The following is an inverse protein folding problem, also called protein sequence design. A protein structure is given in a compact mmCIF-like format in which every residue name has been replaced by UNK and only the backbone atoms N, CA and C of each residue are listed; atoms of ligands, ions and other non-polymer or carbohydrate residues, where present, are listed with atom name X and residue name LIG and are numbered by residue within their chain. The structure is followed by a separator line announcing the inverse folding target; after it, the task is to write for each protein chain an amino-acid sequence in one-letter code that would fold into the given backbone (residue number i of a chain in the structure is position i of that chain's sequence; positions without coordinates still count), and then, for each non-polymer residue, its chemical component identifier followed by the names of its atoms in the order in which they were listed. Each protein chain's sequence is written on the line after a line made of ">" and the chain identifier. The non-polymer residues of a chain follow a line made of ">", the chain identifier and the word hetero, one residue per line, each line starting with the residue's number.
data_IF_276909233069
#
_entry.id   IF_276909233069
#
_cell.length_a   1.000
_cell.length_b   1.000
_cell.length_c   1.000
_cell.angle_alpha   90.00
_cell.angle_beta   90.00
_cell.angle_gamma   90.00
#
_symmetry.space_group_name_H-M   'P 1'
#
loop_
_entity.id
_entity.type
_entity.pdbx_description
1 polymer ?
#
# COMPACT_ATOMS: atom_id res chain seq x y z
N UNK A 1 -11.31 -25.34 -33.46
CA UNK A 1 -10.51 -25.44 -32.32
C UNK A 1 -9.68 -23.78 -32.25
N UNK A 2 -9.99 -22.53 -31.75
CA UNK A 2 -9.21 -21.64 -31.88
C UNK A 2 -8.05 -21.77 -31.24
N UNK A 3 -6.68 -21.66 -32.36
CA UNK A 3 -5.65 -21.49 -32.27
C UNK A 3 -5.17 -20.54 -31.86
N UNK A 4 -4.41 -20.59 -30.05
CA UNK A 4 -4.03 -19.55 -29.14
C UNK A 4 -2.53 -18.98 -29.89
N UNK A 5 -2.96 -18.01 -30.48
CA UNK A 5 -1.86 -16.61 -31.29
C UNK A 5 -0.41 -17.05 -30.49
N UNK A 6 1.39 -16.99 -30.71
CA UNK A 6 2.03 -16.67 -30.30
C UNK A 6 2.37 -15.93 -28.98
N UNK A 7 2.20 -16.50 -27.44
CA UNK A 7 2.70 -16.03 -26.08
C UNK A 7 3.55 -14.97 -26.85
N UNK A 8 3.36 -13.39 -26.71
CA UNK A 8 4.96 -12.96 -26.52
C UNK A 8 5.18 -12.80 -25.40
N UNK A 9 6.77 -13.17 -26.06
CA UNK A 9 7.84 -13.24 -24.93
C UNK A 9 7.96 -12.30 -23.70
N UNK A 10 7.89 -12.88 -22.43
CA UNK A 10 8.11 -11.53 -21.27
C UNK A 10 9.01 -10.98 -21.80
N UNK A 11 9.08 -9.44 -21.44
CA UNK A 11 10.41 -8.42 -22.14
C UNK A 11 11.14 -8.72 -20.30
N UNK A 12 11.93 -9.08 -20.20
CA UNK A 12 13.11 -9.40 -19.09
C UNK A 12 13.65 -7.95 -18.66
N UNK A 13 12.34 -7.50 -17.62
CA UNK A 13 12.55 -5.98 -16.57
C UNK A 13 13.94 -5.93 -16.58
N UNK A 14 14.44 -5.07 -16.29
CA UNK A 14 15.71 -5.36 -15.47
C UNK A 14 15.77 -5.63 -13.77
N UNK A 15 16.23 -6.33 -13.39
CA UNK A 15 15.92 -7.05 -12.09
C UNK A 15 16.22 -5.58 -10.95
N UNK A 16 16.87 -4.41 -10.84
CA UNK A 16 16.36 -4.02 -9.87
C UNK A 16 15.40 -2.61 -10.25
N UNK A 17 14.82 -2.73 -11.32
CA UNK A 17 13.77 -1.96 -12.10
C UNK A 17 12.22 -3.26 -11.21
N UNK A 18 12.38 -4.54 -11.05
CA UNK A 18 11.53 -5.20 -10.65
C UNK A 18 11.55 -5.18 -9.30
N UNK A 19 13.00 -5.14 -8.78
CA UNK A 19 12.84 -4.95 -7.13
C UNK A 19 11.96 -3.64 -6.50
N UNK A 20 12.44 -2.45 -7.39
CA UNK A 20 12.14 -1.21 -7.49
C UNK A 20 10.04 -1.33 -7.12
N UNK A 21 9.40 -1.94 -8.02
CA UNK A 21 8.52 -2.23 -7.53
C UNK A 21 7.96 -3.38 -6.85
N UNK A 22 8.77 -4.05 -6.23
CA UNK A 22 8.56 -4.36 -5.00
C UNK A 22 8.28 -3.67 -3.81
N UNK A 23 9.52 -2.71 -3.77
CA UNK A 23 10.15 -2.12 -2.50
C UNK A 23 8.64 -0.90 -2.32
N UNK A 24 8.19 -0.28 -3.65
CA UNK A 24 7.50 0.92 -3.56
C UNK A 24 6.32 0.19 -2.99
N UNK A 25 5.91 -1.05 -3.35
CA UNK A 25 4.52 -1.36 -2.90
C UNK A 25 4.25 -1.54 -1.52
N UNK A 26 5.43 -2.43 -1.06
CA UNK A 26 5.41 -3.15 0.34
C UNK A 26 6.34 -2.67 1.46
N UNK A 27 7.21 -1.58 1.00
CA UNK A 27 8.17 -0.94 2.10
C UNK A 27 7.52 0.69 2.47
N UNK A 28 8.14 0.89 1.02
CA UNK A 28 7.70 2.33 1.18
C UNK A 28 7.48 3.02 -0.47
N UNK A 29 6.27 3.44 0.06
CA UNK A 29 5.73 4.15 -1.76
C UNK A 29 6.19 5.38 -2.36
N UNK A 30 6.39 6.04 -1.21
CA UNK A 30 6.60 8.08 -1.68
C UNK A 30 8.21 8.31 -1.15
N UNK A 31 8.62 7.36 -0.98
CA UNK A 31 10.34 8.11 -0.78
C UNK A 31 11.40 8.46 -1.95
N UNK A 32 12.20 9.39 -2.15
CA UNK A 32 13.04 9.48 -2.72
C UNK A 32 14.81 8.34 -2.81
N UNK A 33 14.15 7.30 -3.74
CA UNK A 33 15.30 6.63 -3.51
C UNK A 33 16.65 6.96 -3.39
N UNK A 34 16.84 8.04 -4.27
CA UNK A 34 18.82 8.50 -4.47
C UNK A 34 18.99 9.19 -2.95
N UNK A 35 17.96 9.89 -2.11
CA UNK A 35 18.35 10.45 -1.09
C UNK A 35 18.33 9.46 0.17
N UNK A 36 17.94 8.31 -0.12
CA UNK A 36 17.10 7.30 1.02
C UNK A 36 18.80 6.69 0.72
N UNK A 37 18.96 6.07 -0.46
CA UNK A 37 20.55 5.37 -0.88
C UNK A 37 21.45 6.13 0.12
N UNK A 38 21.72 7.40 -0.73
CA UNK A 38 22.63 8.56 0.00
C UNK A 38 23.27 8.85 1.56
N UNK A 39 21.66 8.81 1.77
CA UNK A 39 21.89 8.94 3.46
C UNK A 39 22.16 7.77 4.16
N UNK A 40 21.72 6.72 3.40
CA UNK A 40 22.01 5.44 3.90
C UNK A 40 23.73 5.25 4.14
N UNK A 41 24.05 5.66 3.13
CA UNK A 41 25.49 5.29 2.68
C UNK A 41 26.19 5.68 3.59
N UNK A 42 25.77 7.18 3.51
CA UNK A 42 26.61 8.12 4.27
C UNK A 42 26.50 7.87 5.87
N UNK A 43 25.30 7.37 6.55
CA UNK A 43 25.05 7.16 7.70
C UNK A 43 26.12 5.45 8.25
N UNK A 44 26.12 4.44 7.56
CA UNK A 44 27.09 2.77 7.64
C UNK A 44 28.25 3.86 7.74
N UNK A 45 28.96 4.86 6.76
CA UNK A 45 30.21 4.99 6.33
C UNK A 45 30.37 6.04 7.62
N UNK A 46 30.57 7.40 7.35
CA UNK A 46 30.70 8.45 7.93
C UNK A 46 30.04 8.87 9.56
N UNK A 47 28.62 8.28 9.99
CA UNK A 47 28.33 8.53 10.88
C UNK A 47 28.11 7.26 11.80
N UNK A 48 29.34 6.15 11.49
CA UNK A 48 28.82 4.94 11.66
C UNK A 48 28.55 4.54 13.01
N UNK A 49 29.74 5.31 14.00
CA UNK A 49 29.98 5.74 15.17
C UNK A 49 29.09 6.31 16.48
N UNK A 50 28.26 7.35 15.45
CA UNK A 50 27.20 7.89 16.06
C UNK A 50 25.89 7.00 16.56
N UNK A 51 25.74 7.19 18.49
CA UNK A 51 24.56 6.09 19.21
C UNK A 51 23.48 6.96 18.25
N UNK A 52 22.30 6.16 18.46
CA UNK A 52 21.13 5.84 17.51
C UNK A 52 20.28 7.58 17.98
N UNK A 53 20.72 8.05 19.59
CA UNK A 53 20.02 9.16 20.06
C UNK A 53 20.34 10.14 19.55
N UNK A 54 21.75 10.39 18.56
CA UNK A 54 22.48 11.58 17.72
C UNK A 54 21.46 11.80 16.55
N UNK A 55 20.52 10.61 16.13
CA UNK A 55 19.64 11.17 15.07
C UNK A 55 17.86 11.58 15.16
N UNK A 56 17.58 12.40 14.57
CA UNK A 56 16.32 12.65 14.59
C UNK A 56 15.40 11.49 14.59
N UNK A 57 14.38 11.34 14.71
CA UNK A 57 12.94 10.21 14.69
C UNK A 57 12.90 10.02 12.78
N UNK A 58 13.00 11.17 12.20
CA UNK A 58 12.97 11.26 10.64
C UNK A 58 14.24 10.53 10.35
N UNK A 59 15.18 10.60 10.54
CA UNK A 59 16.48 10.09 10.37
C UNK A 59 16.45 8.59 11.09
N UNK A 60 16.03 8.04 11.69
CA UNK A 60 15.68 6.82 12.24
C UNK A 60 14.95 6.22 11.36
N UNK A 61 13.59 6.78 10.66
CA UNK A 61 12.76 5.81 9.80
C UNK A 61 13.05 5.65 8.71
N UNK A 62 14.05 6.90 7.96
CA UNK A 62 14.57 6.84 6.50
C UNK A 62 15.94 5.35 6.76
N UNK A 63 16.34 5.70 7.77
CA UNK A 63 17.22 4.78 8.08
C UNK A 63 16.89 2.92 7.75
N UNK A 64 15.52 2.83 8.82
CA UNK A 64 14.91 1.74 8.71
C UNK A 64 14.02 1.34 7.03
N UNK A 65 14.05 2.50 6.34
CA UNK A 65 13.33 2.02 5.30
C UNK A 65 14.70 1.41 4.70
N UNK A 66 15.74 2.75 4.41
CA UNK A 66 17.46 2.01 4.09
C UNK A 66 17.53 0.59 4.37
N UNK A 67 17.58 0.20 5.58
CA UNK A 67 17.55 -1.19 5.79
C UNK A 67 16.85 -2.32 4.98
N UNK A 68 15.96 -1.97 5.37
CA UNK A 68 14.73 -2.69 4.41
C UNK A 68 15.16 -3.00 3.19
N UNK A 69 15.65 -1.96 2.49
CA UNK A 69 15.64 -2.02 1.09
C UNK A 69 17.01 -2.66 0.62
N UNK A 70 18.29 -2.88 1.30
CA UNK A 70 19.10 -3.16 1.57
C UNK A 70 18.49 -4.86 1.60
N UNK A 71 17.99 -5.10 2.60
CA UNK A 71 17.77 -6.44 3.01
C UNK A 71 16.45 -7.46 1.47
N UNK A 72 15.45 -6.55 0.74
CA UNK A 72 14.83 -6.64 -0.26
C UNK A 72 15.58 -7.24 -1.24
N UNK A 73 16.35 -7.02 -1.72
CA UNK A 73 17.16 -7.04 -2.95
C UNK A 73 18.66 -7.57 -2.69
N UNK A 74 18.71 -9.04 -3.42
CA UNK A 74 19.57 -9.74 -2.94
C UNK A 74 21.31 -9.62 -3.85
N UNK A 75 22.81 -8.98 -2.68
CA UNK A 75 23.62 -8.07 -3.16
C UNK A 75 23.47 -6.81 -2.99
N UNK A 76 22.59 -6.21 -3.06
CA UNK A 76 22.42 -4.81 -3.22
C UNK A 76 23.67 -3.71 -2.16
N UNK A 77 23.36 -4.56 -1.01
CA UNK A 77 24.21 -3.80 -0.52
C UNK A 77 25.72 -3.99 -0.48
N UNK A 78 25.93 -5.20 -0.43
CA UNK A 78 27.29 -5.39 -0.76
C UNK A 78 27.68 -4.67 -2.39
N UNK A 79 27.31 -4.72 -3.43
CA UNK A 79 27.56 -3.85 -4.16
C UNK A 79 27.38 -2.13 -3.79
N UNK A 80 26.36 -1.76 -3.09
CA UNK A 80 26.71 -0.59 -3.15
C UNK A 80 27.65 0.06 -2.10
N UNK A 81 28.06 -0.43 -1.12
CA UNK A 81 29.36 -0.39 -0.28
C UNK A 81 30.75 -0.87 -1.07
N UNK A 82 30.73 -1.36 -1.92
CA UNK A 82 32.26 -2.44 -2.76
C UNK A 82 32.13 -0.81 -3.74
N UNK A 83 31.17 -0.25 -4.30
CA UNK A 83 31.44 0.71 -5.18
C UNK A 83 32.11 1.91 -5.31
N UNK A 84 33.16 2.37 -5.99
CA UNK A 84 34.10 3.20 -5.73
C UNK A 84 33.23 4.49 -7.19
N UNK A 85 32.17 3.95 -7.56
CA UNK A 85 31.75 4.85 -8.76
C UNK A 85 30.36 4.99 -8.01
N UNK A 86 30.27 6.85 -7.87
CA UNK A 86 28.66 7.54 -7.31
C UNK A 86 27.75 7.84 -8.45
N UNK A 87 28.59 7.50 -9.69
CA UNK A 87 27.33 7.41 -10.94
C UNK A 87 26.84 5.63 -11.12
N UNK A 88 27.31 4.73 -10.44
CA UNK A 88 26.96 3.58 -10.55
C UNK A 88 25.89 3.48 -9.46
N UNK A 89 25.98 4.07 -8.06
CA UNK A 89 25.09 3.82 -6.94
C UNK A 89 24.31 4.84 -7.90
N UNK A 90 24.18 5.90 -8.37
CA UNK A 90 23.03 6.86 -8.47
C UNK A 90 22.15 6.19 -9.50
N UNK A 91 22.60 5.56 -11.00
CA UNK A 91 22.18 4.55 -11.08
C UNK A 91 21.33 3.48 -10.87
N UNK A 92 21.95 2.45 -10.36
CA UNK A 92 21.04 2.03 -9.13
C UNK A 92 19.89 2.39 -8.29
N UNK A 93 19.75 3.70 -7.68
CA UNK A 93 19.16 4.21 -7.17
C UNK A 93 18.07 4.85 -8.23
N UNK A 94 18.17 5.16 -9.50
CA UNK A 94 17.29 5.47 -10.37
C UNK A 94 16.22 4.44 -10.83
N UNK A 95 17.39 3.83 -11.52
CA UNK A 95 16.46 1.99 -11.80
C UNK A 95 15.47 1.37 -10.41
N UNK A 96 15.65 1.45 -9.45
CA UNK A 96 14.95 1.26 -8.33
C UNK A 96 13.94 2.14 -8.24
N UNK A 97 14.13 3.92 -8.23
CA UNK A 97 13.06 5.23 -8.11
C UNK A 97 12.07 4.47 -9.47
N UNK A 98 12.91 4.06 -10.36
CA UNK A 98 11.76 3.95 -11.94
C UNK A 98 10.46 2.76 -11.74
N UNK A 99 11.41 1.57 -11.15
CA UNK A 99 10.57 0.23 -10.83
C UNK A 99 9.36 0.89 -9.68
N UNK A 100 9.46 1.76 -8.41
CA UNK A 100 8.55 1.83 -7.93
C UNK A 100 7.66 2.91 -8.65
N UNK A 101 7.89 4.13 -9.47
CA UNK A 101 7.07 4.65 -10.02
C UNK A 101 6.06 4.14 -11.14
N UNK A 102 6.90 3.21 -11.72
CA UNK A 102 6.14 2.48 -12.18
C UNK A 102 4.98 1.50 -11.85
N UNK A 103 5.41 1.23 -11.04
CA UNK A 103 4.64 0.44 -10.24
C UNK A 103 2.75 1.16 -9.86
N UNK A 104 3.40 1.60 -9.36
CA UNK A 104 2.31 3.05 -9.18
C UNK A 104 1.79 3.55 -10.01
N UNK A 105 2.01 3.93 -11.52
CA UNK A 105 1.39 4.36 -12.36
C UNK A 105 0.87 3.30 -12.93
N UNK A 106 0.74 2.05 -13.52
CA UNK A 106 0.23 0.71 -13.28
C UNK A 106 -1.03 0.56 -12.87
N UNK A 107 -0.96 0.56 -11.13
CA UNK A 107 -1.54 0.09 -10.23
C UNK A 107 -2.39 1.48 -10.13
N UNK A 108 -1.95 3.11 -10.16
CA UNK A 108 -3.71 3.82 -10.52
C UNK A 108 -4.15 3.51 -11.63
N UNK A 109 -3.46 3.65 -12.89
CA UNK A 109 -4.51 3.28 -14.15
C UNK A 109 -5.08 2.20 -13.72
N UNK A 110 -4.96 0.68 -13.45
CA UNK A 110 -5.89 -0.18 -13.39
C UNK A 110 -6.73 0.27 -12.17
N UNK A 111 -6.48 0.33 -10.93
CA UNK A 111 -7.72 0.94 -10.20
C UNK A 111 -9.00 1.81 -10.78
N UNK A 112 -8.54 2.87 -11.28
CA UNK A 112 -9.07 3.95 -12.16
C UNK A 112 -10.92 3.83 -12.59
N UNK A 113 -10.82 2.82 -13.11
CA UNK A 113 -12.24 2.03 -13.29
C UNK A 113 -12.90 1.06 -12.87
N UNK A 114 -11.50 0.23 -12.69
CA UNK A 114 -12.56 -0.93 -11.27
C UNK A 114 -13.24 -0.82 -9.83
N UNK A 115 -12.29 0.54 -9.20
CA UNK A 115 -12.85 0.87 -8.12
C UNK A 115 -14.63 1.15 -8.67
N UNK A 116 -14.83 1.95 -9.22
CA UNK A 116 -16.73 2.45 -9.35
C UNK A 116 -17.16 1.12 -9.77
N UNK A 117 -16.41 0.59 -10.06
CA UNK A 117 -17.58 -1.46 -9.96
C UNK A 117 -17.66 -1.60 -8.79
N UNK A 118 -16.82 -1.31 -7.94
CA UNK A 118 -17.11 -1.74 -6.21
C UNK A 118 -17.96 -1.00 -5.47
N UNK A 119 -18.41 0.62 -5.83
CA UNK A 119 -19.22 1.52 -4.83
C UNK A 119 -20.62 1.20 -5.25
N UNK A 120 -21.21 0.10 -5.90
CA UNK A 120 -22.49 -0.46 -5.38
C UNK A 120 -22.34 -1.66 -5.65
N UNK A 121 -23.41 -2.89 -5.17
CA UNK A 121 -23.86 -3.80 -5.54
C UNK A 121 -24.19 -4.08 -7.46
N UNK A 122 -23.80 -5.70 -7.80
CA UNK A 122 -23.96 -5.66 -8.91
C UNK A 122 -25.17 -5.57 -9.14
N UNK A 123 -25.60 -4.66 -10.52
CA UNK A 123 -27.05 -4.39 -11.20
C UNK A 123 -27.15 -3.08 -10.87
N UNK A 124 -27.04 -2.31 -9.67
CA UNK A 124 -27.22 -1.14 -9.47
C UNK A 124 -26.34 -0.01 -10.52
N UNK A 125 -26.79 1.18 -10.34
CA UNK A 125 -26.81 2.03 -10.69
C UNK A 125 -26.04 3.50 -10.01
N UNK A 126 -25.02 4.10 -10.42
CA UNK A 126 -25.06 5.15 -9.58
C UNK A 126 -25.60 6.64 -10.35
N UNK A 127 -25.68 7.32 -9.53
CA UNK A 127 -27.00 8.44 -10.10
C UNK A 127 -25.78 9.61 -9.66
N UNK A 128 -25.82 11.13 -10.34
CA UNK A 128 -25.08 10.27 -11.77
C UNK A 128 -24.48 9.53 -11.89
N UNK A 129 -24.54 9.10 -13.32
CA UNK A 129 -22.87 8.23 -13.66
C UNK A 129 -21.86 8.58 -13.44
N UNK A 130 -21.13 7.83 -12.70
CA UNK A 130 -19.64 8.34 -13.09
C UNK A 130 -18.81 7.83 -13.92
N UNK A 131 -17.66 8.29 -14.71
CA UNK A 131 -17.21 7.82 -16.56
C UNK A 131 -15.93 7.14 -15.30
N UNK A 132 -15.85 6.21 -15.64
CA UNK A 132 -15.17 5.16 -15.66
C UNK A 132 -13.19 5.55 -15.57
N UNK A 133 -13.52 6.42 -16.94
CA UNK A 133 -11.54 6.74 -17.10
C UNK A 133 -11.72 8.56 -16.88
N UNK A 134 -12.54 9.15 -16.77
CA UNK A 134 -12.65 10.44 -16.10
C UNK A 134 -13.04 10.64 -14.83
N UNK A 135 -11.93 11.12 -13.92
CA UNK A 135 -12.58 11.35 -12.50
C UNK A 135 -13.21 12.87 -12.01
N UNK A 136 -13.03 13.61 -13.11
CA UNK A 136 -13.70 14.71 -12.59
C UNK A 136 -14.65 15.11 -11.61
N UNK A 137 -15.73 14.17 -12.15
CA UNK A 137 -16.83 14.44 -11.68
C UNK A 137 -17.23 13.21 -9.96
N UNK A 138 -15.34 12.71 -9.75
CA UNK A 138 -15.59 12.10 -8.52
C UNK A 138 -15.11 13.15 -7.05
N UNK A 139 -14.70 12.48 -6.43
CA UNK A 139 -14.67 13.23 -5.09
C UNK A 139 -15.64 13.82 -4.07
N UNK A 140 -15.44 15.15 -3.91
CA UNK A 140 -16.89 15.71 -2.98
C UNK A 140 -17.50 16.06 -4.67
N UNK A 141 -17.55 16.49 -5.87
CA UNK A 141 -18.75 16.34 -6.50
C UNK A 141 -19.76 15.37 -6.99
N UNK A 142 -19.56 14.44 -6.17
CA UNK A 142 -20.43 12.70 -6.48
C UNK A 142 -20.64 12.73 -5.05
N UNK A 143 -22.10 12.09 -4.91
CA UNK A 143 -22.69 11.99 -3.21
C UNK A 143 -21.83 10.64 -3.00
N UNK A 144 -21.49 9.61 -4.04
CA UNK A 144 -20.95 8.48 -3.14
C UNK A 144 -19.70 8.23 -2.71
N UNK A 145 -18.85 8.92 -3.94
CA UNK A 145 -17.62 9.21 -3.62
C UNK A 145 -17.19 10.09 -2.86
N UNK A 146 -17.96 11.21 -2.60
CA UNK A 146 -17.60 12.58 -1.35
C UNK A 146 -18.02 12.15 -0.27
N UNK A 147 -18.99 10.62 0.07
CA UNK A 147 -19.43 10.44 1.12
C UNK A 147 -18.03 9.20 2.02
N UNK A 148 -17.81 8.54 0.94
CA UNK A 148 -16.60 7.82 0.91
C UNK A 148 -15.31 8.38 1.28
N UNK A 149 -14.89 9.77 0.69
CA UNK A 149 -13.95 10.54 1.09
C UNK A 149 -14.15 11.89 2.52
N UNK A 150 -15.10 11.80 2.60
CA UNK A 150 -15.30 12.33 3.77
C UNK A 150 -14.89 12.14 5.39
N UNK A 151 -13.87 12.69 5.97
CA UNK A 151 -13.07 12.70 6.85
C UNK A 151 -14.24 12.03 8.11
N UNK A 152 -13.66 11.00 8.74
CA UNK A 152 -14.59 10.12 9.48
C UNK A 152 -15.46 10.65 10.60
N UNK A 153 -14.59 11.57 11.01
CA UNK A 153 -15.14 13.03 12.22
C UNK A 153 -16.65 13.65 11.66
N UNK A 154 -16.66 13.70 10.24
CA UNK A 154 -17.21 14.68 9.49
C UNK A 154 -18.35 14.28 9.18
N UNK A 155 -19.57 15.04 9.23
CA UNK A 155 -21.24 14.14 8.98
C UNK A 155 -21.75 14.69 7.97
N UNK A 156 -21.06 13.64 6.61
CA UNK A 156 -21.44 14.15 5.11
C UNK A 156 -22.85 14.75 5.19
N UNK A 157 -24.07 14.51 5.96
CA UNK A 157 -25.23 14.91 5.73
C UNK A 157 -24.98 16.35 6.04
N UNK A 158 -24.76 17.51 6.77
CA UNK A 158 -24.67 18.20 6.35
C UNK A 158 -24.33 19.07 5.28
N UNK A 159 -25.32 19.45 4.50
CA UNK A 159 -24.75 20.40 3.79
C UNK A 159 -23.74 21.56 3.49
N UNK A 160 -23.84 22.43 4.19
CA UNK A 160 -23.07 23.37 4.46
C UNK A 160 -21.36 22.72 3.97
N UNK A 161 -21.35 21.52 4.88
CA UNK A 161 -19.84 21.17 4.98
C UNK A 161 -19.93 20.40 3.61
N UNK A 162 -20.93 19.74 2.92
CA UNK A 162 -20.94 19.04 1.71
C UNK A 162 -20.45 20.29 0.63
N UNK A 163 -20.94 21.44 0.61
CA UNK A 163 -20.38 22.58 -0.33
C UNK A 163 -18.98 23.20 -0.20
N UNK A 164 -18.94 23.40 1.29
CA UNK A 164 -17.21 23.71 1.52
C UNK A 164 -16.18 22.40 0.86
N UNK A 165 -17.19 21.30 1.58
CA UNK A 165 -15.46 20.26 0.48
C UNK A 165 -16.02 20.33 -1.09
N UNK A 166 -16.82 20.49 -1.43
CA UNK A 166 -16.85 20.66 -2.99
C UNK A 166 -15.88 21.91 -3.73
N UNK A 167 -16.32 23.07 -3.04
CA UNK A 167 -15.97 24.28 -3.28
C UNK A 167 -14.26 24.28 -2.82
N UNK A 168 -13.92 23.78 -2.07
CA UNK A 168 -12.48 23.56 -1.61
C UNK A 168 -12.19 24.47 -0.69
N UNK A 169 -13.27 25.14 0.07
CA UNK A 169 -13.12 26.41 1.14
C UNK A 169 -12.72 25.38 2.52
N UNK A 170 -13.16 24.22 2.63
CA UNK A 170 -12.48 22.96 3.86
C UNK A 170 -11.54 22.67 3.01
N UNK A 171 -10.58 22.25 3.21
CA UNK A 171 -9.35 21.63 2.43
C UNK A 171 -9.11 20.62 3.82
N UNK A 172 -9.36 19.22 3.32
CA UNK A 172 -9.33 18.29 3.98
C UNK A 172 -7.81 17.74 4.29
N UNK A 173 -6.84 17.76 5.01
CA UNK A 173 -5.61 17.50 5.36
C UNK A 173 -5.28 15.96 5.32
N UNK A 174 -4.25 15.12 5.56
CA UNK A 174 -4.03 13.89 4.60
C UNK A 174 -3.92 12.89 5.93
N UNK A 175 -4.18 14.00 7.02
CA UNK A 175 -4.07 12.73 8.51
C UNK A 175 -5.71 13.46 9.04
N UNK A 176 -7.03 13.53 8.65
CA UNK A 176 -8.22 13.58 8.30
C UNK A 176 -8.47 12.24 7.24
N UNK A 177 -8.36 11.53 8.14
CA UNK A 177 -8.61 10.06 7.57
C UNK A 177 -10.15 9.90 7.03
N UNK A 178 -10.35 9.54 5.86
CA UNK A 178 -11.59 9.49 5.16
C UNK A 178 -12.62 8.09 5.93
N UNK A 179 -13.95 8.29 5.84
CA UNK A 179 -14.50 6.89 6.36
C UNK A 179 -14.50 5.48 5.48
N UNK A 180 -14.07 5.77 4.33
CA UNK A 180 -13.45 4.83 3.50
C UNK A 180 -12.64 3.79 3.82
N UNK A 181 -11.85 4.02 5.05
CA UNK A 181 -11.02 3.31 5.79
C UNK A 181 -11.60 2.57 6.57
N UNK A 182 -12.74 2.69 7.24
CA UNK A 182 -13.48 2.16 7.94
C UNK A 182 -14.46 0.64 7.61
N UNK A 183 -14.49 -0.50 8.20
CA UNK A 183 -15.22 -1.40 8.55
C UNK A 183 -17.33 -1.24 8.27
N UNK A 184 -17.67 -0.99 7.42
CA UNK A 184 -19.07 -1.07 6.73
C UNK A 184 -19.35 0.94 6.77
N UNK A 185 -17.78 1.49 6.71
CA UNK A 185 -18.15 2.43 6.51
C UNK A 185 -18.26 3.58 7.96
N UNK A 186 -18.08 2.92 9.21
CA UNK A 186 -18.70 3.72 10.12
C UNK A 186 -17.63 3.85 11.16
N UNK A 187 -17.42 5.24 11.61
CA UNK A 187 -16.35 5.41 12.65
C UNK A 187 -17.33 5.41 14.08
N UNK A 188 -16.71 4.87 14.82
CA UNK A 188 -16.94 4.92 16.55
C UNK A 188 -15.75 5.80 17.03
N UNK A 189 -16.51 6.94 17.73
CA UNK A 189 -15.45 7.65 18.48
C UNK A 189 -15.07 7.23 19.80
N UNK A 190 -15.63 6.89 20.48
CA UNK A 190 -15.15 6.07 21.62
C UNK A 190 -14.16 5.00 21.43
N UNK A 191 -13.84 4.40 20.50
CA UNK A 191 -13.05 3.08 19.76
C UNK A 191 -12.88 3.40 18.29
N UNK A 192 -11.67 4.53 17.69
CA UNK A 192 -10.89 4.83 16.78
C UNK A 192 -10.64 3.66 16.04
N UNK A 193 -9.85 2.38 16.61
CA UNK A 193 -9.03 1.75 15.95
C UNK A 193 -10.43 0.72 15.21
N UNK A 194 -11.49 0.69 15.78
CA UNK A 194 -12.63 -0.73 15.55
C UNK A 194 -13.12 -0.29 13.99
N UNK A 195 -12.73 -0.95 13.48
CA UNK A 195 -12.77 -1.62 11.31
C UNK A 195 -11.84 -0.73 10.71
N UNK A 196 -11.12 0.06 11.72
CA UNK A 196 -9.80 1.46 10.74
C UNK A 196 -9.18 0.08 9.46
N UNK A 197 -8.86 0.51 8.68
CA UNK A 197 -8.12 -0.07 7.55
C UNK A 197 -9.38 -1.71 7.26
N UNK A 198 -10.47 -1.97 7.43
CA UNK A 198 -10.88 -3.37 7.06
C UNK A 198 -12.17 -3.21 6.57
N UNK A 199 -12.17 -2.26 6.01
CA UNK A 199 -13.14 -1.67 4.54
C UNK A 199 -13.28 -2.54 3.47
N UNK A 200 -14.58 -3.37 3.26
CA UNK A 200 -14.49 -4.41 1.98
C UNK A 200 -13.73 -3.44 0.77
N UNK A 201 -14.22 -2.19 0.32
CA UNK A 201 -13.05 -1.90 -1.05
C UNK A 201 -12.03 -1.91 -0.91
N UNK A 202 -11.59 -1.43 0.83
CA UNK A 202 -10.12 -1.52 0.72
C UNK A 202 -9.49 -3.13 0.10
N UNK A 203 -9.91 -4.17 1.07
CA UNK A 203 -9.76 -5.29 0.60
C UNK A 203 -9.88 -5.73 -1.06
N UNK A 204 -10.59 -5.01 -1.77
CA UNK A 204 -11.11 -5.52 -3.24
C UNK A 204 -9.63 -4.80 -3.80
N UNK A 205 -9.31 -3.45 -3.58
CA UNK A 205 -8.10 -2.62 -3.92
C UNK A 205 -6.81 -3.30 -3.53
N UNK A 206 -6.75 -4.04 -2.45
CA UNK A 206 -5.73 -5.06 -2.41
C UNK A 206 -5.23 -5.92 -3.03
N UNK A 207 -6.35 -7.06 -3.50
CA UNK A 207 -6.35 -8.05 -4.01
C UNK A 207 -6.18 -7.81 -5.57
N UNK A 208 -6.83 -6.66 -5.83
CA UNK A 208 -6.72 -6.16 -7.30
C UNK A 208 -4.85 -5.83 -7.89
N UNK A 209 -4.30 -5.08 -6.43
CA UNK A 209 -3.55 -5.12 -6.51
C UNK A 209 -2.36 -6.06 -6.92
N UNK A 210 -2.50 -6.89 -5.60
CA UNK A 210 -1.32 -7.68 -5.05
C UNK A 210 -1.45 -9.47 -5.71
N UNK A 211 -3.13 -9.89 -5.60
CA UNK A 211 -3.39 -11.29 -6.44
C UNK A 211 -3.76 -10.90 -7.69
N UNK A 212 -4.76 -10.51 -8.15
CA UNK A 212 -5.47 -10.61 -9.57
C UNK A 212 -6.48 -9.30 -9.77
N UNK A 213 -6.85 -8.67 -10.53
CA UNK A 213 -7.80 -8.09 -10.84
C UNK A 213 -9.07 -9.05 -10.64
N UNK A 214 -9.08 -10.60 -11.65
CA UNK A 214 -9.83 -11.48 -11.87
C UNK A 214 -10.08 -12.15 -10.36
N UNK A 215 -9.32 -11.97 -8.96
CA UNK A 215 -9.45 -12.60 -7.97
C UNK A 215 -10.33 -12.21 -7.20
N UNK A 216 -10.80 -10.75 -7.44
CA UNK A 216 -12.29 -9.46 -6.81
C UNK A 216 -13.58 -10.55 -7.06
N UNK A 217 -14.17 -11.13 -8.19
CA UNK A 217 -15.23 -11.68 -8.06
C UNK A 217 -15.25 -13.24 -7.95
N UNK A 218 -14.65 -14.32 -8.44
CA UNK A 218 -14.75 -15.67 -8.32
C UNK A 218 -13.36 -15.94 -9.35
N UNK A 219 -13.21 -17.74 -9.16
CA UNK A 219 -12.20 -18.37 -9.47
C UNK A 219 -11.11 -18.24 -10.48
N UNK A 220 -10.09 -17.82 -10.37
CA UNK A 220 -8.54 -17.06 -10.92
C UNK A 220 -8.52 -17.54 -11.93
N UNK A 221 -9.16 -17.04 -13.21
CA UNK A 221 -8.82 -17.82 -14.63
C UNK A 221 -7.68 -16.23 -14.94
N UNK A 222 -6.47 -16.33 -14.15
CA UNK A 222 -5.60 -15.01 -14.16
C UNK A 222 -4.19 -15.73 -15.18
N UNK A 223 -4.29 -14.77 -16.54
CA UNK A 223 -3.58 -15.94 -17.77
C UNK A 223 -1.87 -15.27 -17.05
N UNK A 224 -1.50 -14.49 -15.87
CA UNK A 224 -0.32 -13.62 -15.14
C UNK A 224 -0.42 -14.20 -13.97
N UNK A 225 0.47 -14.44 -12.99
CA UNK A 225 0.63 -14.39 -11.83
C UNK A 225 0.75 -13.07 -11.26
N UNK A 226 0.17 -13.26 -9.89
CA UNK A 226 -0.29 -12.09 -8.98
C UNK A 226 0.98 -11.33 -8.58
N UNK A 227 1.37 -10.18 -8.66
CA UNK A 227 2.16 -9.17 -7.70
C UNK A 227 2.78 -9.86 -6.64
N UNK A 228 1.80 -10.15 -5.57
CA UNK A 228 2.35 -11.10 -4.28
C UNK A 228 2.68 -12.62 -4.77
N UNK A 229 2.59 -13.28 -5.57
CA UNK A 229 3.19 -14.93 -6.32
C UNK A 229 4.29 -14.28 -6.71
N UNK A 230 4.68 -13.35 -7.69
CA UNK A 230 5.73 -12.35 -8.00
C UNK A 230 6.64 -12.81 -7.26
N UNK A 231 6.39 -12.11 -6.23
CA UNK A 231 7.44 -11.35 -4.87
C UNK A 231 7.68 -12.59 -4.24
N UNK A 232 6.71 -13.77 -3.96
CA UNK A 232 6.86 -14.66 -2.91
C UNK A 232 6.29 -14.30 -1.86
N UNK A 233 5.43 -13.36 -1.64
CA UNK A 233 4.64 -12.73 -0.58
C UNK A 233 3.60 -13.94 -0.25
N UNK A 234 3.52 -14.22 1.66
CA UNK A 234 3.38 -15.00 1.94
C UNK A 234 2.71 -14.56 2.89
N UNK A 235 2.67 -12.77 3.23
CA UNK A 235 1.91 -12.35 3.93
C UNK A 235 2.07 -10.69 3.63
N UNK A 236 0.94 -9.71 4.50
CA UNK A 236 1.02 -8.58 4.38
C UNK A 236 1.63 -7.69 5.03
N UNK A 237 2.43 -6.52 4.46
CA UNK A 237 2.95 -5.88 5.43
C UNK A 237 1.75 -4.62 5.73
N UNK A 238 2.03 -3.57 6.67
CA UNK A 238 1.85 -2.30 7.23
C UNK A 238 1.57 -1.59 6.38
N UNK A 239 2.92 -0.96 4.79
CA UNK A 239 2.86 -0.53 3.97
C UNK A 239 2.38 -0.98 2.51
N UNK A 240 1.84 -2.07 3.30
CA UNK A 240 1.41 -2.41 1.38
C UNK A 240 -0.80 -2.46 2.11
N UNK A 241 -0.47 -2.11 2.84
CA UNK A 241 -2.41 -2.26 3.32
C UNK A 241 -2.30 -0.27 3.23
N UNK A 242 -1.73 0.51 3.80
CA UNK A 242 -1.17 1.90 3.15
C UNK A 242 -1.36 2.49 1.85
N UNK A 243 -0.24 1.32 1.45
CA UNK A 243 0.04 1.69 0.17
C UNK A 243 -1.71 1.14 -0.91
N UNK A 244 -2.29 0.29 -0.69
CA UNK A 244 -3.67 0.06 -1.27
C UNK A 244 -4.86 0.99 -0.92
N UNK A 245 -4.46 1.43 0.43
CA UNK A 245 -5.91 3.06 0.73
C UNK A 245 -5.27 4.32 0.32
N UNK A 246 -4.43 4.50 0.58
CA UNK A 246 -3.53 5.55 -1.05
C UNK A 246 -3.88 5.10 -2.57
N UNK A 247 -3.76 3.98 -2.59
CA UNK A 247 -4.50 4.17 -4.30
C UNK A 247 -5.70 3.92 -4.24
N UNK A 248 -6.80 3.49 -3.55
CA UNK A 248 -7.93 3.55 -3.20
C UNK A 248 -8.66 5.08 -3.36
N UNK A 249 -8.16 6.04 -2.06
CA UNK A 249 -8.26 6.85 -1.70
C UNK A 249 -7.70 8.09 -3.23
N UNK A 250 -6.96 7.79 -3.73
CA UNK A 250 -6.51 8.75 -5.16
C UNK A 250 -7.43 8.50 -6.22
N UNK A 251 -7.58 7.00 -6.11
CA UNK A 251 -8.74 6.66 -7.19
C UNK A 251 -10.08 7.12 -7.29
N UNK A 252 -10.85 7.06 -5.88
CA UNK A 252 -11.94 7.78 -5.85
C UNK A 252 -11.97 9.37 -5.80
N UNK A 253 -10.84 10.29 -5.63
CA UNK A 253 -10.59 11.90 -5.73
C UNK A 253 -11.23 12.15 -6.90
N UNK A 254 -11.37 13.18 -7.30
CA UNK A 254 -11.37 13.68 -8.93
C UNK A 254 -10.36 14.34 -9.44
N UNK A 255 -8.61 14.33 -8.50
CA UNK A 255 -7.69 15.02 -8.78
C UNK A 255 -7.17 13.89 -9.99
N UNK A 256 -6.31 14.47 -11.17
CA UNK A 256 -5.97 13.66 -12.92
C UNK A 256 -4.33 13.53 -12.33
N UNK A 257 -3.88 13.79 -11.73
CA UNK A 257 -1.92 13.60 -11.25
C UNK A 257 -1.92 13.22 -9.88
N UNK A 258 -1.51 12.13 -9.80
CA UNK A 258 -1.07 11.52 -8.49
C UNK A 258 0.62 12.25 -8.22
N UNK A 259 0.72 13.21 -7.33
CA UNK A 259 1.63 13.76 -7.08
C UNK A 259 2.74 13.82 -5.93
N UNK A 260 3.76 13.98 -5.51
CA UNK A 260 3.70 13.71 -3.69
C UNK A 260 3.67 15.28 -3.30
N UNK A 261 4.10 16.58 -3.83
CA UNK A 261 3.32 17.73 -4.23
C UNK A 261 2.42 18.37 -4.06
N UNK A 262 1.19 17.40 -4.37
CA UNK A 262 -0.24 17.48 -4.42
C UNK A 262 -0.92 17.48 -2.93
N UNK A 263 -0.99 19.08 -2.85
CA UNK A 263 -1.99 19.52 -1.51
C UNK A 263 -3.07 19.72 -1.57
N UNK A 264 -3.30 19.27 -2.54
CA UNK A 264 -5.21 18.84 -2.67
C UNK A 264 -5.57 17.63 -2.27
N UNK A 265 -4.70 16.49 -2.80
CA UNK A 265 -5.19 15.45 -2.30
C UNK A 265 -4.33 14.85 -0.81
N UNK A 266 -3.02 16.01 -0.56
CA UNK A 266 -2.53 15.48 0.18
C UNK A 266 -1.83 13.80 0.71
N UNK A 267 -2.05 13.40 -0.91
CA UNK A 267 -1.29 11.90 -0.67
C UNK A 267 -0.01 11.21 0.21
N UNK A 268 0.66 12.36 0.37
CA UNK A 268 1.87 11.69 1.15
C UNK A 268 1.68 12.15 2.29
N UNK A 269 1.30 13.19 3.03
CA UNK A 269 0.65 12.90 4.24
C UNK A 269 -0.56 12.03 4.75
N UNK A 270 -1.08 11.31 3.78
CA UNK A 270 -1.66 10.91 4.10
C UNK A 270 -1.37 8.99 4.33
N UNK A 271 -0.48 9.32 3.37
CA UNK A 271 0.27 7.79 3.60
C UNK A 271 0.92 7.46 5.08
N UNK A 272 1.60 8.94 5.17
CA UNK A 272 2.66 8.91 6.40
C UNK A 272 2.07 8.64 7.54
N UNK A 273 0.83 9.48 7.55
CA UNK A 273 0.35 9.24 8.92
C UNK A 273 -0.29 8.03 9.29
N UNK A 274 -0.96 7.49 8.28
CA UNK A 274 -1.32 5.93 8.45
C UNK A 274 -0.26 4.99 8.70
N UNK A 275 0.90 5.13 8.31
CA UNK A 275 2.15 4.57 8.19
C UNK A 275 2.85 4.45 9.76
N UNK A 276 2.83 5.73 10.30
CA UNK A 276 3.21 6.17 11.60
C UNK A 276 2.92 5.64 12.39
N UNK A 277 1.32 5.52 12.30
CA UNK A 277 0.64 5.12 13.51
C UNK A 277 0.43 3.85 13.32
N UNK A 278 0.75 2.78 11.98
CA UNK A 278 0.90 1.30 12.28
C UNK A 278 2.37 0.95 12.51
N UNK A 279 3.08 1.94 12.80
CA UNK A 279 4.67 1.56 13.33
C UNK A 279 5.03 2.27 14.64
N UNK A 280 3.86 3.17 15.36
CA UNK A 280 4.06 3.65 16.84
C UNK A 280 4.11 1.80 18.09
N UNK A 281 4.84 2.02 19.08
CA UNK A 281 4.81 0.55 19.46
C UNK A 281 3.92 0.75 20.36
N UNK A 282 3.24 1.76 20.76
CA UNK A 282 2.00 1.75 21.23
C UNK A 282 1.00 1.25 20.99
N UNK A 283 0.84 0.96 19.63
CA UNK A 283 -0.79 0.78 18.63
C UNK A 283 0.08 -0.80 18.39
N UNK A 284 0.59 -1.98 18.66
CA UNK A 284 1.42 -2.81 18.53
C UNK A 284 0.07 -3.91 18.88
N UNK A 285 -0.27 -3.83 19.29
CA UNK A 285 -1.27 -5.24 19.89
C UNK A 285 -2.72 -4.42 18.69
N UNK A 286 -3.07 -3.98 18.42
CA UNK A 286 -4.09 -3.77 17.90
C UNK A 286 -3.68 -3.36 16.05
N UNK A 287 -2.31 -3.41 15.79
CA UNK A 287 -1.47 -3.86 14.73
C UNK A 287 -1.48 -4.99 14.37
N UNK A 288 -1.33 -5.71 15.27
CA UNK A 288 -0.91 -7.32 15.37
C UNK A 288 -2.36 -7.92 14.82
N UNK A 289 -3.35 -7.44 15.61
CA UNK A 289 -4.59 -7.86 15.29
C UNK A 289 -5.24 -7.55 13.71
N UNK A 290 -4.99 -6.65 13.28
CA UNK A 290 -4.98 -5.82 11.68
C UNK A 290 -4.14 -6.68 10.89
N UNK A 291 -3.47 -7.44 11.12
CA UNK A 291 -2.10 -7.90 10.30
C UNK A 291 -2.48 -9.18 9.98
N UNK A 292 -3.25 -10.10 11.00
CA UNK A 292 -3.55 -11.38 10.90
C UNK A 292 -4.69 -11.51 10.57
N UNK A 293 -5.62 -10.48 10.41
CA UNK A 293 -7.05 -10.18 9.48
C UNK A 293 -6.82 -9.97 8.45
N UNK A 294 -5.99 -9.16 7.96
CA UNK A 294 -5.18 -9.18 6.50
C UNK A 294 -5.04 -10.25 6.11
N UNK A 295 -4.28 -10.99 6.62
CA UNK A 295 -3.35 -12.23 6.15
C UNK A 295 -4.43 -13.20 6.69
N UNK A 296 -5.20 -13.52 6.95
CA UNK A 296 -6.84 -14.30 6.54
C UNK A 296 -7.66 -14.19 5.56
N UNK A 297 -7.84 -12.60 5.36
CA UNK A 297 -8.78 -11.88 4.65
C UNK A 297 -7.99 -12.05 2.79
N UNK A 298 -6.59 -12.11 2.91
CA UNK A 298 -6.30 -11.88 1.05
C UNK A 298 -5.33 -13.22 1.27
N UNK A 299 -4.52 -14.08 2.24
CA UNK A 299 -3.66 -15.23 1.57
C UNK A 299 -4.49 -16.50 1.92
N UNK A 300 -5.11 -17.65 1.22
CA UNK A 300 -5.63 -18.62 1.55
C UNK A 300 -5.14 -19.43 2.75
N UNK A 301 -3.96 -19.54 2.53
CA UNK A 301 -2.65 -20.64 2.63
C UNK A 301 -2.35 -19.61 4.10
N UNK A 302 -2.43 -18.51 4.78
CA UNK A 302 -2.18 -17.97 6.20
C UNK A 302 -2.75 -19.08 7.04
N UNK A 303 -1.68 -19.94 7.98
CA UNK A 303 -1.98 -20.44 8.97
C UNK A 303 -1.55 -19.74 10.48
N UNK A 304 -2.20 -19.25 11.14
CA UNK A 304 -1.85 -18.19 12.18
C UNK A 304 -1.37 -19.82 13.37
N UNK A 305 -2.26 -20.67 13.06
CA UNK A 305 -1.46 -21.96 13.68
C UNK A 305 -0.84 -22.90 13.17
N UNK A 306 0.40 -22.77 13.89
CA UNK A 306 1.06 -24.15 14.19
C UNK A 306 0.46 -25.56 14.62
N UNK A 307 -0.01 -26.44 13.94
CA UNK A 307 -0.84 -26.97 14.16
C UNK A 307 -0.51 -28.01 14.94
N UNK A 308 -1.50 -28.00 16.55
CA UNK A 308 -1.24 -28.73 17.75
C UNK A 308 -0.19 -29.64 17.01
N UNK A 309 0.83 -29.85 17.69
CA UNK A 309 1.72 -31.24 17.69
C UNK A 309 0.69 -32.43 18.50
N UNK A 310 0.57 -33.46 17.24
CA UNK A 310 -0.64 -34.45 18.01
C UNK A 310 0.56 -34.68 19.14
N UNK A 311 -0.40 -35.33 20.36
CA UNK A 311 0.50 -35.50 21.77
C UNK A 311 1.24 -36.71 21.34
N UNK A 312 0.88 -37.55 20.42
CA UNK A 312 1.65 -38.83 20.46
C UNK A 312 2.72 -38.92 19.41
N UNK A 313 2.98 -38.10 18.65
CA UNK A 313 3.71 -37.90 17.46
C UNK A 313 5.27 -37.52 18.16
N UNK A 314 5.97 -38.38 17.46
CA UNK A 314 7.31 -38.41 17.75
C UNK A 314 8.22 -37.10 17.90
N UNK A 315 7.41 -35.70 16.98
CA UNK A 315 7.87 -34.35 17.40
C UNK A 315 7.41 -33.59 19.09
N UNK A 316 6.55 -34.43 19.74
CA UNK A 316 6.08 -33.83 20.75
C UNK A 316 7.37 -34.45 21.83
N UNK A 317 7.16 -36.40 21.54
CA UNK A 317 8.12 -36.53 22.46
C UNK A 317 9.50 -36.17 22.55
N UNK A 318 10.28 -35.63 21.30
CA UNK A 318 11.46 -34.92 21.22
C UNK A 318 11.33 -33.62 21.78
N UNK A 319 9.88 -32.98 21.51
CA UNK A 319 10.02 -31.35 22.20
C UNK A 319 9.82 -32.16 24.11
N UNK A 320 9.46 -32.55 24.42
CA UNK A 320 9.16 -32.77 25.70
C UNK A 320 10.92 -33.27 26.56
N UNK A 321 11.95 -33.61 25.77
CA UNK A 321 12.87 -34.25 26.18
C UNK A 321 14.15 -32.93 26.10
N UNK A 322 13.76 -31.70 25.82
CA UNK A 322 14.57 -30.51 26.01
C UNK A 322 13.93 -29.98 27.03
#
# INVERSE_FOLDING_TARGET
>A
ALQLGPRKKPRTTDPLVHHGRHFGRTIHALCNVNALITNGVIRMSERSEEPEEAFTAQERREHKVFTLLMRSVPGLEERIMTSDSEEEVHNIATMLQKGASSARSDDTKSLKSAIIDWLLPAGECLIPPIGRNIKIERGFHHERTGALLCPAGVDWSDQEIKQKLRSGELSVSGDQWPILLYSSYKYDDTNPWKGLLQSVILVKAYKHIFTSPSSVEREAKATRSGNARIHGMTSVTCASIVYAATQARFALSSSSVFSRTDTTTDSERFYNSLLEMLEDPDETVEVNALLTWWNRSVFPNYNTNSRPVSKDSALAKIKAKR
#
